data_IF_108927017942
#
_entry.id   IF_108927017942
#
_cell.length_a   1.000
_cell.length_b   1.000
_cell.length_c   1.000
_cell.angle_alpha   90.00
_cell.angle_beta   90.00
_cell.angle_gamma   90.00
#
_symmetry.space_group_name_H-M   'P 1'
#
loop_
_entity.id
_entity.type
_entity.pdbx_description
1 polymer ?
#
# COMPACT_ATOMS: atom_id res chain seq x y z
N UNK A 1 -0.66 6.00 2.71
CA UNK A 1 -0.91 5.43 4.29
C UNK A 1 -1.35 3.92 3.52
N UNK A 2 -0.63 2.95 4.02
CA UNK A 2 -1.05 1.47 3.88
C UNK A 2 -1.35 0.70 4.96
N UNK A 3 -2.19 -0.19 5.37
CA UNK A 3 -3.01 -1.31 6.10
C UNK A 3 -1.78 -2.40 5.73
N UNK A 4 -0.81 -2.93 6.72
CA UNK A 4 -0.46 -4.24 6.40
C UNK A 4 -1.07 -5.21 6.98
N UNK A 5 -1.54 -4.96 8.24
CA UNK A 5 -1.96 -5.95 9.25
C UNK A 5 -3.20 -5.50 10.28
N UNK A 6 -4.25 -6.09 10.57
CA UNK A 6 -4.77 -5.68 11.94
C UNK A 6 -5.31 -7.16 12.38
N UNK A 7 -5.81 -6.81 13.66
CA UNK A 7 -6.80 -8.21 14.21
C UNK A 7 -7.19 -7.35 15.58
N UNK A 8 -8.43 -7.30 16.00
CA UNK A 8 -9.02 -7.10 16.99
C UNK A 8 -8.47 -8.03 18.14
N UNK A 9 -8.02 -7.15 19.15
CA UNK A 9 -7.18 -7.59 20.38
C UNK A 9 -8.20 -7.62 21.69
N UNK A 10 -9.83 -6.81 21.85
CA UNK A 10 -10.56 -6.99 22.62
C UNK A 10 -12.23 -6.62 21.81
N UNK A 11 -12.83 -6.87 22.84
CA UNK A 11 -14.48 -6.60 22.44
C UNK A 11 -14.17 -5.03 21.17
N UNK A 12 -13.52 -4.09 21.82
CA UNK A 12 -13.87 -2.50 21.89
C UNK A 12 -12.53 -1.83 20.78
N UNK A 13 -11.67 -2.77 21.03
CA UNK A 13 -9.99 -2.24 20.07
C UNK A 13 -9.66 -2.99 18.90
N UNK A 14 -8.88 -2.81 17.97
CA UNK A 14 -8.00 -3.33 17.31
C UNK A 14 -6.56 -2.95 16.87
N UNK A 15 -5.42 -3.49 16.89
CA UNK A 15 -4.22 -3.65 16.75
C UNK A 15 -3.91 -3.40 15.26
N UNK A 16 -3.15 -2.39 14.74
CA UNK A 16 -3.13 -2.27 13.46
C UNK A 16 -1.76 -2.00 13.13
N UNK A 17 -1.39 -2.12 11.99
CA UNK A 17 0.37 -2.26 11.78
C UNK A 17 0.44 -1.62 10.54
N UNK A 18 0.78 -0.40 9.81
CA UNK A 18 0.40 0.04 8.47
C UNK A 18 1.94 0.71 8.19
N UNK A 19 1.84 0.77 7.17
CA UNK A 19 3.08 1.65 6.27
C UNK A 19 2.61 3.07 6.16
N UNK A 20 3.53 3.67 6.47
CA UNK A 20 3.41 5.87 5.98
C UNK A 20 4.33 6.02 5.40
N UNK A 21 3.99 6.68 4.00
CA UNK A 21 4.67 7.53 3.77
C UNK A 21 4.63 9.15 4.29
N UNK A 22 5.29 9.49 4.39
CA UNK A 22 5.24 10.89 5.14
C UNK A 22 6.24 12.38 4.50
N UNK A 23 4.90 13.20 3.35
CA UNK A 23 5.72 13.96 3.16
C UNK A 23 6.16 15.11 3.57
N UNK A 24 5.47 14.99 4.65
CA UNK A 24 5.61 17.19 5.77
C UNK A 24 6.85 16.59 6.09
N UNK A 25 7.41 17.48 5.86
CA UNK A 25 8.99 17.73 6.70
C UNK A 25 8.74 18.53 7.58
N UNK A 26 7.91 19.35 8.16
CA UNK A 26 7.65 20.75 9.36
C UNK A 26 7.16 19.75 10.46
N UNK A 27 6.32 18.77 10.13
CA UNK A 27 5.95 18.17 11.49
C UNK A 27 6.33 16.61 11.68
N UNK A 28 7.24 16.07 12.39
CA UNK A 28 7.36 14.82 12.58
C UNK A 28 5.88 13.58 12.52
N UNK A 29 6.43 12.83 12.06
CA UNK A 29 5.15 11.92 11.89
C UNK A 29 4.58 11.24 13.37
N UNK A 30 5.48 11.16 14.31
CA UNK A 30 4.53 10.49 15.41
C UNK A 30 4.09 11.77 16.05
N UNK A 31 4.40 13.39 15.79
CA UNK A 31 2.88 13.59 16.14
C UNK A 31 1.93 14.09 15.31
N UNK A 32 2.15 13.74 14.20
CA UNK A 32 0.52 13.43 14.03
C UNK A 32 -0.15 12.52 14.35
N UNK A 33 0.58 11.01 14.80
CA UNK A 33 -0.44 10.22 15.08
C UNK A 33 -0.53 10.45 16.99
N UNK A 34 0.30 10.85 17.19
CA UNK A 34 0.04 11.76 18.72
C UNK A 34 -1.04 12.29 18.65
N UNK A 35 -1.54 13.37 18.00
CA UNK A 35 -3.08 14.38 17.86
C UNK A 35 -3.93 13.18 17.09
N UNK A 36 -3.86 12.38 16.72
CA UNK A 36 -4.69 10.83 15.95
C UNK A 36 -5.43 10.21 17.59
N UNK A 37 -4.45 10.27 18.98
CA UNK A 37 -4.77 9.82 19.94
C UNK A 37 -5.22 10.90 20.50
N UNK A 38 -4.73 11.73 20.68
CA UNK A 38 -5.45 12.73 21.37
C UNK A 38 -6.82 13.30 20.96
N UNK A 39 -7.54 12.66 19.60
CA UNK A 39 -8.62 12.97 19.19
C UNK A 39 -9.42 11.93 19.65
N UNK A 40 -8.72 10.92 20.01
CA UNK A 40 -9.59 9.39 19.85
C UNK A 40 -9.69 9.14 18.41
N UNK A 41 -9.67 9.14 17.82
CA UNK A 41 -9.02 8.79 16.20
C UNK A 41 -8.41 7.18 16.47
N UNK A 42 -7.55 7.19 17.51
CA UNK A 42 -7.00 5.91 17.85
C UNK A 42 -6.72 5.91 19.18
N UNK A 43 -6.61 4.68 20.02
CA UNK A 43 -6.64 4.15 21.26
C UNK A 43 -5.20 4.85 21.97
N UNK A 44 -3.95 4.45 20.83
CA UNK A 44 -2.89 4.48 21.63
C UNK A 44 -2.05 4.09 20.23
N UNK A 45 -0.79 4.94 20.69
CA UNK A 45 -0.01 5.01 19.37
C UNK A 45 1.41 4.18 20.12
N UNK A 46 1.97 2.59 19.55
CA UNK A 46 2.69 1.60 20.19
C UNK A 46 3.92 1.72 19.29
N UNK A 47 4.34 1.76 18.30
CA UNK A 47 5.51 2.38 17.27
C UNK A 47 5.66 3.44 16.18
N UNK A 48 6.47 4.33 15.90
CA UNK A 48 6.20 4.46 14.72
C UNK A 48 7.80 4.36 14.56
N UNK A 49 8.48 3.59 13.92
CA UNK A 49 9.70 3.74 13.57
C UNK A 49 10.14 3.90 11.75
N UNK A 50 11.22 4.57 11.26
CA UNK A 50 11.58 4.80 10.89
C UNK A 50 12.17 3.70 9.25
N UNK A 51 11.97 3.43 8.32
CA UNK A 51 12.99 2.33 7.51
C UNK A 51 13.37 2.90 6.54
N UNK A 52 12.89 3.84 5.59
CA UNK A 52 13.93 4.50 5.07
C UNK A 52 13.13 5.46 3.74
N UNK A 53 13.65 6.79 3.21
CA UNK A 53 13.14 7.27 2.21
C UNK A 53 11.36 7.30 2.86
N UNK A 54 11.61 8.43 3.68
CA UNK A 54 10.26 8.35 4.65
C UNK A 54 9.23 8.03 4.91
N UNK A 55 9.37 6.91 4.28
CA UNK A 55 8.47 5.68 4.55
C UNK A 55 8.75 4.99 6.41
N UNK A 56 7.81 4.76 7.34
CA UNK A 56 8.01 4.74 8.33
C UNK A 56 6.71 3.70 8.90
N UNK A 57 7.15 2.16 9.56
CA UNK A 57 6.40 1.24 9.86
C UNK A 57 5.77 1.75 11.58
N UNK A 58 4.34 1.60 11.37
CA UNK A 58 3.60 2.46 12.65
C UNK A 58 2.45 1.80 13.24
N UNK A 59 2.35 1.30 14.91
CA UNK A 59 1.80 0.21 14.95
C UNK A 59 0.80 1.01 15.89
N UNK A 60 -0.52 0.64 16.24
CA UNK A 60 -1.45 1.41 17.28
C UNK A 60 -2.59 0.74 17.07
N UNK A 61 -3.39 0.90 18.14
CA UNK A 61 -4.67 0.27 18.64
C UNK A 61 -5.66 1.72 18.58
N UNK A 62 -6.80 1.36 17.84
CA UNK A 62 -7.75 1.96 17.84
C UNK A 62 -9.20 1.35 17.59
N UNK A 63 -10.03 2.29 17.48
CA UNK A 63 -11.61 1.72 18.07
C UNK A 63 -11.66 0.72 16.98
N UNK A 64 -12.29 -0.29 17.59
CA UNK A 64 -13.28 -1.44 16.43
C UNK A 64 -14.48 -1.34 15.88
N UNK A 65 -15.66 -0.81 17.08
CA UNK A 65 -16.96 -0.66 16.36
C UNK A 65 -17.19 0.12 15.89
N UNK A 66 -18.08 0.25 15.07
CA UNK A 66 -18.77 1.07 14.14
C UNK A 66 -17.57 1.30 13.47
N UNK A 67 -17.16 0.27 12.61
CA UNK A 67 -15.97 0.33 11.14
C UNK A 67 -15.85 -0.37 10.51
N UNK A 68 -15.14 -0.25 9.59
CA UNK A 68 -15.02 -1.01 7.93
C UNK A 68 -14.27 -2.65 8.55
N UNK A 69 -13.54 -2.47 9.83
CA UNK A 69 -12.90 -4.02 10.17
C UNK A 69 -13.80 -4.72 10.44
N UNK A 70 -14.98 -4.52 11.90
CA UNK A 70 -15.66 -5.18 12.59
C UNK A 70 -16.78 -5.55 11.09
N UNK A 71 -17.35 -4.92 10.13
CA UNK A 71 -18.04 -5.02 9.37
C UNK A 71 -17.55 -6.24 9.00
N UNK A 72 -16.46 -6.09 8.00
CA UNK A 72 -15.43 -7.59 7.53
C UNK A 72 -15.72 -8.47 8.45
N UNK A 73 -15.25 -8.50 9.40
CA UNK A 73 -15.89 -9.77 10.95
C UNK A 73 -17.27 -10.44 10.71
N UNK A 74 -18.42 -9.39 11.03
CA UNK A 74 -19.33 -9.61 10.92
C UNK A 74 -19.89 -10.88 9.63
N UNK A 75 -19.06 -10.60 8.62
CA UNK A 75 -19.87 -10.72 7.26
C UNK A 75 -18.76 -12.03 7.02
N UNK A 76 -17.88 -12.27 7.81
CA UNK A 76 -16.72 -13.07 7.35
C UNK A 76 -16.35 -12.73 5.56
N UNK A 77 -15.90 -11.82 5.54
CA UNK A 77 -14.61 -10.90 4.29
C UNK A 77 -13.43 -10.79 4.53
N UNK A 78 -12.89 -11.18 3.76
CA UNK A 78 -11.81 -10.81 3.90
C UNK A 78 -10.99 -9.45 3.05
N UNK A 79 -10.15 -8.80 3.17
CA UNK A 79 -9.51 -7.45 2.53
C UNK A 79 -8.56 -8.39 1.97
N UNK A 80 -8.16 -7.46 0.95
CA UNK A 80 -6.80 -7.96 0.65
C UNK A 80 -5.86 -6.49 0.57
N UNK A 81 -6.55 -5.24 0.53
CA UNK A 81 -5.55 -4.14 0.44
C UNK A 81 -6.66 -3.00 1.10
N UNK A 82 -5.84 -2.33 1.96
CA UNK A 82 -6.76 -1.10 2.73
C UNK A 82 -5.41 -0.29 2.81
N UNK A 83 -6.30 1.05 3.19
CA UNK A 83 -5.39 1.94 3.20
C UNK A 83 -6.26 3.91 3.19
N UNK A 84 -5.06 4.95 3.01
CA UNK A 84 -5.76 6.05 3.47
C UNK A 84 -5.01 6.98 2.73
N UNK A 85 -5.48 7.81 1.69
CA UNK A 85 -4.59 8.96 0.57
C UNK A 85 -5.56 9.83 0.43
N UNK A 86 -4.82 11.14 1.17
CA UNK A 86 -5.33 12.38 0.70
C UNK A 86 -7.19 12.24 1.74
N UNK A 87 -7.01 11.98 3.27
CA UNK A 87 -7.86 11.67 4.14
C UNK A 87 -8.88 10.73 3.20
N UNK A 88 -8.94 9.92 2.65
CA UNK A 88 -10.07 9.12 2.13
C UNK A 88 -9.31 7.35 1.98
N UNK A 89 -10.21 6.85 2.86
CA UNK A 89 -9.89 5.10 3.30
C UNK A 89 -10.20 4.72 1.42
N UNK A 90 -9.77 3.82 1.43
CA UNK A 90 -9.65 2.88 0.18
C UNK A 90 -9.55 1.37 0.32
N UNK A 91 -10.51 0.77 0.37
CA UNK A 91 -10.65 -0.61 0.56
C UNK A 91 -10.79 -1.51 -0.31
N UNK A 92 -9.92 -2.09 -0.99
CA UNK A 92 -10.26 -3.38 -1.62
C UNK A 92 -10.61 -5.01 -1.00
N UNK A 93 -11.71 -5.57 -1.25
CA UNK A 93 -12.13 -7.04 -0.63
C UNK A 93 -12.73 -7.95 -1.33
N UNK A 94 -12.79 -8.76 -0.85
CA UNK A 94 -13.44 -9.88 -1.79
C UNK A 94 -14.87 -10.19 -1.36
N UNK A 95 -15.83 -10.02 -1.54
CA UNK A 95 -17.09 -10.14 -1.27
C UNK A 95 -18.10 -11.03 -2.25
N UNK A 96 -18.22 -12.30 -1.55
CA UNK A 96 -19.13 -13.10 -2.31
C UNK A 96 -20.79 -12.61 -2.84
N UNK A 97 -21.33 -12.91 -3.96
CA UNK A 97 -22.36 -12.00 -4.38
C UNK A 97 -23.23 -11.66 -3.18
N UNK A 98 -23.82 -12.80 -2.37
CA UNK A 98 -25.39 -13.08 -1.67
C UNK A 98 -24.85 -12.47 -0.27
N UNK A 99 -23.32 -11.77 0.07
CA UNK A 99 -23.69 -10.83 0.83
C UNK A 99 -23.40 -9.38 0.78
N UNK A 100 -22.84 -8.79 -1.03
CA UNK A 100 -22.51 -7.86 -1.38
C UNK A 100 -24.01 -7.01 -0.62
N UNK A 101 -25.13 -6.67 -1.30
CA UNK A 101 -25.75 -5.67 -0.51
C UNK A 101 -26.18 -5.53 0.65
N UNK A 102 -26.06 -6.86 1.07
CA UNK A 102 -26.27 -6.25 3.06
C UNK A 102 -24.77 -5.82 3.77
N UNK A 103 -23.69 -6.02 3.17
CA UNK A 103 -22.32 -5.74 3.09
C UNK A 103 -22.49 -4.10 3.15
N UNK A 104 -22.69 -3.72 1.99
CA UNK A 104 -22.69 -2.11 1.48
C UNK A 104 -23.58 -1.19 1.72
N UNK A 105 -24.94 -1.67 2.51
CA UNK A 105 -25.71 -1.55 3.22
C UNK A 105 -25.44 -1.22 4.67
N UNK A 106 -24.80 -1.63 4.90
CA UNK A 106 -24.14 -1.76 6.73
C UNK A 106 -23.09 -0.59 6.45
N UNK A 107 -22.10 -0.35 5.60
CA UNK A 107 -21.36 0.29 5.51
C UNK A 107 -20.95 1.77 5.35
N UNK A 108 -22.75 1.80 4.59
CA UNK A 108 -23.37 3.41 4.53
C UNK A 108 -23.65 3.88 5.47
N UNK A 109 -23.89 2.72 7.21
CA UNK A 109 -24.13 3.19 8.19
C UNK A 109 -23.21 3.91 8.80
N UNK A 110 -21.59 3.83 8.57
CA UNK A 110 -20.67 4.38 9.24
C UNK A 110 -20.10 4.93 8.76
N UNK A 111 -20.08 5.56 7.58
CA UNK A 111 -19.40 6.05 6.53
C UNK A 111 -20.13 6.83 5.56
N UNK A 112 -19.59 7.71 4.65
CA UNK A 112 -20.09 7.94 3.72
C UNK A 112 -19.20 7.57 1.97
N UNK A 113 -20.07 7.18 1.07
CA UNK A 113 -19.18 6.61 0.06
C UNK A 113 -18.54 7.66 -0.52
N UNK A 114 -17.11 8.37 -1.50
CA UNK A 114 -17.17 9.61 -2.01
C UNK A 114 -16.92 9.09 -2.88
N UNK A 115 -17.29 7.54 -3.59
CA UNK A 115 -17.19 6.96 -5.21
C UNK A 115 -18.16 6.41 -4.86
N UNK A 116 -18.98 5.44 -6.13
CA UNK A 116 -19.99 4.23 -6.31
C UNK A 116 -18.40 3.18 -6.26
N UNK A 117 -19.14 2.15 -5.56
CA UNK A 117 -18.56 1.17 -5.15
C UNK A 117 -17.91 0.44 -6.73
N UNK A 118 -16.57 0.12 -7.03
CA UNK A 118 -16.58 -0.53 -8.07
C UNK A 118 -16.59 -2.14 -8.30
N UNK A 119 -17.66 -2.72 -9.03
CA UNK A 119 -17.76 -4.50 -8.53
C UNK A 119 -17.23 -5.10 -9.86
N UNK A 120 -15.81 -5.82 -9.66
CA UNK A 120 -15.64 -6.75 -10.83
C UNK A 120 -15.69 -8.01 -10.51
N UNK A 121 -16.07 -9.27 -11.29
CA UNK A 121 -15.84 -10.32 -11.23
C UNK A 121 -14.55 -10.57 -11.25
N UNK A 122 -13.86 -11.71 -10.36
CA UNK A 122 -12.65 -12.21 -10.21
C UNK A 122 -12.28 -13.62 -10.82
N UNK A 123 -11.64 -13.89 -11.59
CA UNK A 123 -11.18 -15.50 -12.46
C UNK A 123 -10.08 -16.18 -11.20
N UNK A 124 -9.72 -17.47 -11.49
CA UNK A 124 -8.98 -18.30 -10.38
C UNK A 124 -7.58 -17.29 -10.73
N UNK A 125 -7.17 -16.82 -11.70
CA UNK A 125 -6.09 -15.96 -12.25
C UNK A 125 -6.08 -14.90 -11.57
N UNK A 126 -7.05 -14.05 -11.18
CA UNK A 126 -7.37 -12.83 -10.81
C UNK A 126 -6.87 -13.19 -8.93
N UNK A 127 -7.64 -14.17 -8.69
CA UNK A 127 -7.19 -14.33 -7.11
C UNK A 127 -5.56 -14.35 -6.65
N UNK A 128 -4.98 -15.44 -7.69
CA UNK A 128 -3.81 -16.00 -7.70
C UNK A 128 -3.25 -14.25 -7.55
N UNK A 129 -2.89 -13.43 -8.56
CA UNK A 129 -2.43 -12.52 -8.50
C UNK A 129 -2.89 -10.93 -6.85
N UNK A 130 -4.09 -11.35 -6.88
CA UNK A 130 -4.48 -10.78 -5.55
C UNK A 130 -3.57 -11.30 -4.45
N UNK A 131 -3.37 -12.44 -4.43
CA UNK A 131 -2.91 -12.88 -2.96
C UNK A 131 -1.26 -12.96 -3.29
N UNK A 132 -0.72 -12.54 -4.32
CA UNK A 132 0.58 -12.06 -4.55
C UNK A 132 0.94 -10.56 -4.26
N UNK A 133 -0.21 -9.58 -4.26
CA UNK A 133 -0.08 -8.16 -4.33
C UNK A 133 -0.61 -7.81 -2.60
N UNK A 134 -0.24 -8.84 -1.84
CA UNK A 134 -1.07 -8.34 -0.47
C UNK A 134 0.00 -8.52 0.46
N UNK A 135 1.77 -9.28 -0.15
CA UNK A 135 2.60 -8.87 0.22
C UNK A 135 3.62 -7.81 0.57
N UNK A 136 4.05 -7.79 1.41
CA UNK A 136 4.88 -6.49 1.79
C UNK A 136 5.59 -5.98 0.75
N UNK A 137 6.53 -6.81 -0.36
CA UNK A 137 7.13 -6.04 -1.13
C UNK A 137 6.39 -4.98 -2.36
N UNK A 138 5.25 -6.26 -2.70
CA UNK A 138 4.47 -4.80 -3.35
C UNK A 138 4.00 -4.08 -3.29
N UNK A 139 3.36 -3.76 -1.88
CA UNK A 139 3.29 -3.08 -1.11
C UNK A 139 4.55 -1.74 -0.98
N UNK A 140 5.50 -2.07 -0.74
CA UNK A 140 6.72 -1.13 -0.35
C UNK A 140 7.78 -0.86 -1.77
N UNK A 141 7.25 -1.64 -2.88
CA UNK A 141 7.79 -1.23 -4.17
C UNK A 141 6.47 0.13 -4.89
N UNK A 142 5.18 0.14 -4.27
CA UNK A 142 4.30 1.35 -4.71
C UNK A 142 4.21 2.44 -3.75
N UNK A 143 5.15 2.02 -2.59
CA UNK A 143 5.20 3.63 -1.53
C UNK A 143 6.62 3.82 -2.30
N UNK A 144 8.06 3.10 -2.60
CA UNK A 144 8.62 3.41 -2.71
C UNK A 144 9.12 4.07 -4.06
N UNK A 145 8.30 3.73 -5.36
CA UNK A 145 8.36 4.10 -6.69
C UNK A 145 7.15 5.37 -6.70
N UNK A 146 7.78 6.49 -7.59
CA UNK A 146 7.12 7.08 -8.59
C UNK A 146 6.18 5.39 -9.72
N UNK A 147 4.82 6.36 -10.23
CA UNK A 147 4.41 5.71 -11.01
C UNK A 147 5.21 5.75 -12.43
N UNK A 148 5.96 6.54 -12.62
CA UNK A 148 7.17 6.48 -14.11
C UNK A 148 8.22 5.43 -13.77
N UNK A 149 8.83 5.58 -12.35
CA UNK A 149 9.93 4.40 -11.66
C UNK A 149 9.12 2.89 -12.45
N UNK A 150 7.91 3.02 -11.81
CA UNK A 150 7.55 1.55 -12.04
C UNK A 150 6.96 1.14 -13.51
N UNK A 151 6.46 2.35 -14.25
CA UNK A 151 6.51 2.45 -15.65
C UNK A 151 8.14 1.89 -16.78
N UNK A 152 8.87 2.40 -16.45
CA UNK A 152 9.98 2.31 -16.88
C UNK A 152 10.69 0.68 -16.27
N UNK A 153 10.39 0.57 -15.20
CA UNK A 153 10.79 -0.89 -14.61
C UNK A 153 10.74 -1.71 -15.29
N UNK A 154 8.66 -2.37 -15.61
CA UNK A 154 8.55 -2.58 -16.22
C UNK A 154 8.51 -2.98 -17.70
N UNK A 155 8.50 -1.70 -18.36
CA UNK A 155 9.00 -1.71 -19.95
C UNK A 155 10.22 -2.59 -20.12
N UNK A 156 11.23 -2.16 -19.26
CA UNK A 156 12.71 -2.47 -19.25
C UNK A 156 13.08 -3.75 -19.01
N UNK A 157 11.76 -4.23 -18.07
CA UNK A 157 11.95 -5.73 -17.84
C UNK A 157 11.46 -6.80 -19.29
N UNK A 158 10.48 -6.10 -19.38
CA UNK A 158 9.29 -6.68 -20.76
C UNK A 158 10.12 -7.09 -21.95
N UNK A 159 10.84 -5.55 -22.24
CA UNK A 159 11.73 -5.39 -23.42
C UNK A 159 13.41 -6.54 -23.45
N UNK A 160 13.41 -6.99 -22.26
CA UNK A 160 14.56 -7.52 -21.94
C UNK A 160 16.01 -7.04 -21.39
N UNK A 161 15.61 -5.44 -21.01
CA UNK A 161 17.11 -4.89 -21.10
C UNK A 161 17.83 -5.67 -19.56
N UNK A 162 17.10 -6.56 -18.62
CA UNK A 162 17.67 -6.78 -17.45
C UNK A 162 17.92 -8.17 -17.60
N UNK A 163 17.78 -8.86 -18.83
CA UNK A 163 18.20 -9.84 -19.05
C UNK A 163 19.92 -10.01 -19.52
N UNK A 164 20.48 -11.48 -18.99
CA UNK A 164 21.92 -11.90 -18.48
C UNK A 164 22.29 -11.41 -19.98
N UNK A 165 21.49 -11.63 -21.41
CA UNK A 165 21.48 -11.24 -22.41
C UNK A 165 20.96 -10.13 -23.01
N UNK A 166 21.42 -9.06 -22.92
CA UNK A 166 20.61 -7.88 -23.06
C UNK A 166 20.10 -7.87 -24.47
N UNK A 167 18.90 -7.67 -24.49
CA UNK A 167 18.30 -8.15 -25.88
C UNK A 167 18.38 -6.13 -26.72
N UNK A 168 18.20 -5.45 -26.23
CA UNK A 168 17.82 -4.02 -26.21
C UNK A 168 18.46 -2.85 -25.18
N UNK A 169 18.96 -2.00 -26.36
CA UNK A 169 20.25 -0.66 -25.44
C UNK A 169 19.23 0.42 -24.56
N UNK A 170 19.53 0.97 -24.10
CA UNK A 170 19.02 2.13 -23.48
C UNK A 170 18.57 3.02 -24.35
N UNK A 171 18.80 3.11 -25.25
CA UNK A 171 18.72 3.95 -26.63
C UNK A 171 17.55 3.72 -27.47
N UNK A 172 17.51 2.28 -27.49
CA UNK A 172 16.46 1.59 -28.62
C UNK A 172 15.35 1.67 -27.58
N UNK A 173 15.24 1.42 -26.13
CA UNK A 173 14.32 1.77 -25.48
C UNK A 173 13.57 3.09 -25.21
N UNK A 174 14.31 4.31 -25.44
CA UNK A 174 14.19 5.18 -25.40
C UNK A 174 13.19 5.59 -26.64
N UNK A 175 13.99 5.06 -27.61
CA UNK A 175 12.95 4.81 -29.38
C UNK A 175 11.39 4.64 -29.19
N UNK A 176 11.59 3.11 -28.66
CA UNK A 176 10.06 2.35 -28.75
C UNK A 176 9.22 3.35 -27.87
N UNK A 177 9.97 3.73 -26.66
CA UNK A 177 8.73 4.59 -25.54
C UNK A 177 8.70 6.26 -26.12
N UNK A 178 9.07 6.71 -27.22
CA UNK A 178 9.32 8.00 -27.60
C UNK A 178 9.54 8.69 -26.38
N UNK A 179 10.40 8.59 -25.74
CA UNK A 179 11.05 9.31 -24.97
C UNK A 179 12.77 9.43 -24.78
N UNK A 180 12.77 11.02 -24.01
CA UNK A 180 14.40 11.18 -24.37
C UNK A 180 15.36 9.96 -23.51
N UNK A 181 16.43 9.88 -24.22
CA UNK A 181 17.32 8.62 -23.19
C UNK A 181 17.70 9.04 -22.11
N UNK A 182 18.06 10.09 -22.09
CA UNK A 182 18.58 10.85 -20.24
C UNK A 182 17.57 10.52 -19.48
N UNK A 183 16.42 11.09 -19.97
CA UNK A 183 15.51 11.01 -18.77
C UNK A 183 14.69 9.72 -18.32
N UNK A 184 14.82 8.34 -19.17
CA UNK A 184 15.02 6.62 -19.01
C UNK A 184 15.89 6.70 -18.21
N UNK A 185 17.22 7.15 -18.84
CA UNK A 185 18.09 6.33 -17.99
C UNK A 185 18.11 7.05 -16.57
N UNK A 186 18.11 8.24 -16.35
CA UNK A 186 17.97 8.59 -15.29
C UNK A 186 16.91 8.22 -13.83
N UNK A 187 15.59 7.74 -14.48
CA UNK A 187 14.28 7.87 -13.88
C UNK A 187 14.96 6.00 -13.09
N UNK A 188 15.32 4.72 -14.73
CA UNK A 188 15.79 3.84 -13.85
C UNK A 188 16.93 3.75 -13.48
N UNK A 189 18.07 4.59 -13.07
CA UNK A 189 19.13 4.14 -11.95
C UNK A 189 18.21 4.68 -10.87
N UNK A 190 17.22 6.06 -10.85
CA UNK A 190 17.02 6.36 -9.76
C UNK A 190 15.70 5.33 -8.80
N UNK A 191 15.14 4.26 -9.38
CA UNK A 191 14.35 3.19 -9.34
C UNK A 191 15.27 2.39 -8.64
N UNK A 192 16.10 1.92 -9.85
CA UNK A 192 16.72 0.68 -9.02
C UNK A 192 17.72 1.02 -8.02
N UNK A 193 18.09 2.48 -7.34
CA UNK A 193 18.91 3.00 -6.38
C UNK A 193 18.34 2.40 -4.90
N UNK A 194 16.83 3.01 -5.10
CA UNK A 194 15.59 3.19 -4.13
C UNK A 194 15.33 1.52 -3.77
N UNK A 195 15.26 0.32 -4.95
CA UNK A 195 15.29 -0.85 -5.06
C UNK A 195 16.40 -1.07 -3.59
N UNK A 196 17.72 -0.90 -4.22
CA UNK A 196 18.96 -1.33 -3.61
C UNK A 196 19.10 -0.66 -2.05
N UNK A 197 18.45 0.44 -2.10
CA UNK A 197 18.50 0.98 -0.45
C UNK A 197 17.40 0.06 0.60
N UNK A 198 16.90 -0.10 -0.37
CA UNK A 198 15.50 -0.83 0.75
C UNK A 198 15.90 -2.51 0.86
N UNK A 199 16.79 -2.76 -0.09
CA UNK A 199 17.44 -4.29 0.50
C UNK A 199 18.40 -4.32 1.36
N UNK A 200 19.39 -3.28 1.14
CA UNK A 200 20.20 -3.11 2.27
C UNK A 200 19.94 -2.53 3.31
N UNK A 201 18.64 -1.82 3.65
CA UNK A 201 18.26 -1.38 5.08
C UNK A 201 17.53 -2.39 5.69
N UNK A 202 16.91 -3.67 4.91
CA UNK A 202 16.11 -4.84 5.51
C UNK A 202 17.50 -5.77 6.02
N UNK A 203 18.60 -5.69 5.30
CA UNK A 203 19.72 -6.22 6.05
C UNK A 203 20.37 -6.28 7.21
N UNK A 204 20.82 -4.84 7.80
CA UNK A 204 21.09 -4.12 8.68
C UNK A 204 21.02 -4.07 9.91
N UNK A 205 19.15 -4.92 10.12
CA UNK A 205 18.91 -4.78 11.39
C UNK A 205 18.38 -6.03 11.62
N UNK A 206 19.64 -7.19 11.02
CA UNK A 206 19.76 -8.48 11.42
C UNK A 206 20.88 -8.73 11.91
N UNK A 207 21.67 -7.86 12.26
CA UNK A 207 22.87 -8.00 12.95
C UNK A 207 23.01 -6.66 13.76
#
# INVERSE_FOLDING_TARGET
MESLSWHPTDADSNYEVILAKWADRSTPIESFFQKLEKGGLINELITCEPMFNNIYIVSFTGPFHNTVRENLLKYNLTTYNSGVEGGIQKWRMLIPPQKQSGFIRNLRLIGEFTETPSVALFSARDLSSLMWSNQLMPRLFNLLLTEKEIEYILAASELGYFQEKRKLTITEMAALLSRNKSTIDRTLKSAISKLLNCLIASRTRYQ
#
